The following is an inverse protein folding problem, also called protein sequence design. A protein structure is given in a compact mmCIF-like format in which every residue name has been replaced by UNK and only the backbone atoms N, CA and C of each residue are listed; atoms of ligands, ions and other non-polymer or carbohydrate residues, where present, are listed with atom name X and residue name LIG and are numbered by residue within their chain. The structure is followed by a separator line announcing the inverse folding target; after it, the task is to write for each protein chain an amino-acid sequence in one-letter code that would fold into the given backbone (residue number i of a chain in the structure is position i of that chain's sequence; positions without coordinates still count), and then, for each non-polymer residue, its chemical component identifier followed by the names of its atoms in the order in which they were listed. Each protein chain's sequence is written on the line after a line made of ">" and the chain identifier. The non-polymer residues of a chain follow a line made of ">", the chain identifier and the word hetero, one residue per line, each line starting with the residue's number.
data_IF_789249315873
#
_entry.id   IF_789249315873
#
_cell.length_a   1.000
_cell.length_b   1.000
_cell.length_c   1.000
_cell.angle_alpha   90.00
_cell.angle_beta   90.00
_cell.angle_gamma   90.00
#
_symmetry.space_group_name_H-M   'P 1'
#
loop_
_entity.id
_entity.type
_entity.pdbx_description
1 polymer ?
#
# COMPACT_ATOMS: atom_id res chain seq x y z
N UNK A 1 -18.01 -12.75 -10.74
CA UNK A 1 -17.29 -13.41 -10.22
C UNK A 1 -16.85 -12.91 -8.78
N UNK A 2 -16.95 -11.73 -8.44
CA UNK A 2 -16.56 -11.60 -7.10
C UNK A 2 -17.93 -10.94 -6.34
N UNK A 3 -18.70 -11.04 -6.42
CA UNK A 3 -20.51 -10.50 -6.24
C UNK A 3 -20.73 -11.70 -4.79
N UNK A 4 -20.69 -10.93 -3.77
CA UNK A 4 -21.12 -11.50 -1.92
C UNK A 4 -19.51 -12.21 -1.88
N UNK A 5 -18.53 -11.98 -2.26
CA UNK A 5 -17.21 -11.66 -1.77
C UNK A 5 -16.69 -10.54 -1.27
N UNK A 6 -15.86 -10.97 -0.05
CA UNK A 6 -14.27 -9.83 -0.03
C UNK A 6 -13.62 -10.26 -0.66
N UNK A 7 -13.02 -8.73 -1.21
CA UNK A 7 -11.80 -8.72 -2.03
C UNK A 7 -10.74 -7.55 -2.20
N UNK A 8 -9.56 -6.73 -2.46
CA UNK A 8 -9.00 -6.27 -2.50
C UNK A 8 -8.54 -6.36 -4.03
N UNK A 9 -7.87 -4.69 -4.46
CA UNK A 9 -7.26 -4.60 -5.42
C UNK A 9 -6.29 -3.43 -5.22
N UNK A 10 -5.46 -2.96 -6.03
CA UNK A 10 -4.56 -1.86 -5.77
C UNK A 10 -5.08 -0.55 -5.35
N UNK A 11 -5.07 0.03 -4.54
CA UNK A 11 -5.90 0.98 -3.94
C UNK A 11 -6.00 2.35 -4.97
N UNK A 12 -5.43 2.59 -6.35
CA UNK A 12 -5.47 4.04 -7.10
C UNK A 12 -6.88 2.94 -7.62
N UNK A 13 -7.32 1.65 -7.97
CA UNK A 13 -8.32 1.62 -8.64
C UNK A 13 -9.61 1.54 -7.79
N UNK A 14 -9.65 1.51 -6.70
CA UNK A 14 -11.24 1.64 -5.28
C UNK A 14 -12.52 2.03 -5.48
N UNK A 15 -12.02 3.86 -6.35
CA UNK A 15 -12.86 4.53 -6.27
C UNK A 15 -13.86 4.09 -7.84
N UNK A 16 -13.09 4.11 -8.94
CA UNK A 16 -13.86 3.65 -9.81
C UNK A 16 -14.31 2.28 -9.86
N UNK A 17 -13.33 1.32 -9.09
CA UNK A 17 -14.30 0.01 -8.86
C UNK A 17 -15.46 -0.33 -8.02
N UNK A 18 -15.50 0.20 -6.77
CA UNK A 18 -16.75 0.67 -6.15
C UNK A 18 -17.65 1.21 -7.25
N UNK A 19 -17.52 2.36 -7.73
CA UNK A 19 -18.90 2.87 -8.39
C UNK A 19 -19.27 1.90 -9.16
N UNK A 20 -18.21 1.37 -10.29
CA UNK A 20 -18.82 0.16 -11.35
C UNK A 20 -19.35 -1.07 -11.10
N UNK A 21 -19.04 -1.34 -9.49
CA UNK A 21 -19.51 -2.65 -8.75
C UNK A 21 -19.50 -2.70 -7.16
N UNK A 22 -21.09 -1.55 -7.04
CA UNK A 22 -20.92 -1.26 -5.51
C UNK A 22 -21.83 -2.43 -4.79
N UNK A 23 -21.97 -3.44 -5.78
CA UNK A 23 -22.09 -5.13 -4.98
C UNK A 23 -20.78 -5.94 -4.14
N UNK A 24 -19.33 -5.48 -4.85
CA UNK A 24 -18.25 -6.02 -4.02
C UNK A 24 -17.81 -5.55 -2.96
N UNK A 25 -17.56 -6.20 -2.13
CA UNK A 25 -16.89 -5.82 -0.55
C UNK A 25 -15.72 -5.92 -0.78
N UNK A 26 -15.33 -4.73 -1.09
CA UNK A 26 -13.46 -4.18 -0.96
C UNK A 26 -13.09 -3.83 0.10
N UNK A 27 -11.94 -4.46 0.67
CA UNK A 27 -11.40 -4.46 2.12
C UNK A 27 -10.23 -3.21 1.26
N UNK A 28 -9.51 -2.81 2.18
CA UNK A 28 -8.41 -1.70 2.01
C UNK A 28 -6.85 -2.75 2.33
N UNK A 29 -7.35 -3.84 2.65
CA UNK A 29 -6.02 -5.35 3.27
C UNK A 29 -5.11 -5.30 2.37
N UNK A 30 -3.87 -5.83 2.32
CA UNK A 30 -2.67 -6.42 1.43
C UNK A 30 -3.20 -7.36 0.51
N UNK A 31 -3.94 -8.32 0.80
CA UNK A 31 -4.67 -9.86 0.33
C UNK A 31 -5.71 -10.19 1.07
N UNK A 32 -6.77 -10.70 -0.24
CA UNK A 32 -7.63 -11.26 0.73
C UNK A 32 -7.91 -12.76 0.20
N UNK A 33 -8.35 -13.62 1.02
CA UNK A 33 -8.50 -15.04 1.14
C UNK A 33 -9.80 -15.36 1.46
N UNK A 34 -10.93 -15.58 0.42
CA UNK A 34 -12.45 -15.51 0.88
C UNK A 34 -12.55 -16.66 -0.02
N UNK A 35 -12.96 -18.11 0.93
CA UNK A 35 -13.07 -19.28 0.52
C UNK A 35 -12.53 -19.60 -1.18
N UNK A 36 -12.97 -19.48 -2.26
CA UNK A 36 -12.30 -19.84 -3.67
C UNK A 36 -11.97 -18.51 -4.74
N UNK A 37 -11.83 -17.33 -3.70
CA UNK A 37 -11.01 -15.89 -4.21
C UNK A 37 -10.14 -15.43 -3.61
N UNK A 38 -9.00 -15.52 -4.48
CA UNK A 38 -7.85 -14.89 -3.66
C UNK A 38 -7.91 -13.56 -4.99
N UNK A 39 -7.29 -12.05 -3.39
CA UNK A 39 -7.19 -10.86 -4.41
C UNK A 39 -6.19 -10.19 -3.82
N UNK A 40 -5.62 -9.46 -4.30
CA UNK A 40 -3.93 -8.75 -3.72
C UNK A 40 -3.93 -7.23 -4.34
N UNK A 41 -3.56 -6.42 -3.45
CA UNK A 41 -3.04 -5.15 -3.33
C UNK A 41 -2.31 -4.69 -4.75
N UNK A 42 -1.27 -5.11 -5.48
CA UNK A 42 -0.65 -5.32 -6.38
C UNK A 42 0.91 -6.31 -6.29
N UNK A 43 1.71 -5.98 -6.78
CA UNK A 43 2.67 -7.30 -6.76
C UNK A 43 3.10 -7.52 -5.96
N UNK A 44 3.98 -7.12 -5.07
CA UNK A 44 4.43 -7.65 -3.72
C UNK A 44 3.42 -7.92 -2.78
N UNK A 45 2.26 -7.16 -2.71
CA UNK A 45 1.15 -8.29 -2.09
C UNK A 45 0.89 -9.44 -2.83
N UNK A 46 0.91 -9.97 -4.11
CA UNK A 46 0.49 -11.69 -4.49
C UNK A 46 1.70 -12.01 -4.08
N UNK A 47 3.02 -11.54 -3.80
CA UNK A 47 4.13 -12.63 -3.57
C UNK A 47 3.75 -12.74 -1.41
N UNK A 48 3.39 -11.61 -0.62
CA UNK A 48 3.03 -12.09 0.36
C UNK A 48 1.82 -13.18 0.44
N UNK A 49 1.09 -13.01 -0.34
CA UNK A 49 -0.49 -13.63 -0.28
C UNK A 49 0.25 -15.28 -0.99
N UNK A 50 1.13 -15.46 -1.64
CA UNK A 50 1.80 -16.62 -2.11
C UNK A 50 2.45 -17.56 -1.25
N UNK A 51 3.25 -16.46 -0.69
CA UNK A 51 4.08 -17.12 0.58
C UNK A 51 2.94 -17.46 1.50
N UNK A 52 2.14 -17.02 2.04
CA UNK A 52 0.82 -17.35 2.78
C UNK A 52 0.33 -18.48 2.72
N UNK A 53 0.13 -18.80 1.57
CA UNK A 53 -0.32 -19.87 0.99
C UNK A 53 0.55 -21.12 0.97
N UNK A 54 2.11 -21.08 0.91
CA UNK A 54 3.23 -22.23 1.10
C UNK A 54 3.00 -22.11 1.88
N UNK A 55 3.15 -21.52 3.24
CA UNK A 55 3.16 -21.65 4.90
C UNK A 55 2.05 -22.16 5.05
N UNK A 56 1.02 -22.32 4.90
CA UNK A 56 -0.39 -22.98 5.44
C UNK A 56 -0.27 -24.19 4.47
N UNK A 57 0.43 -24.77 3.12
CA UNK A 57 0.17 -25.97 2.95
C UNK A 57 1.22 -26.51 3.17
N UNK A 58 2.49 -26.35 2.70
CA UNK A 58 3.67 -26.98 3.43
C UNK A 58 4.52 -26.77 4.15
N UNK A 59 4.05 -25.67 5.57
CA UNK A 59 4.84 -25.14 6.59
C UNK A 59 6.04 -23.97 6.64
N UNK A 60 6.02 -23.46 7.63
CA UNK A 60 6.25 -22.30 7.73
C UNK A 60 8.30 -22.21 7.13
N UNK A 61 8.34 -23.58 7.34
CA UNK A 61 9.95 -23.21 6.61
C UNK A 61 10.16 -23.42 5.06
N UNK A 62 9.09 -23.78 4.85
CA UNK A 62 9.00 -23.87 2.99
C UNK A 62 9.10 -22.08 2.79
N UNK A 63 7.98 -21.78 3.39
CA UNK A 63 7.51 -20.54 3.11
C UNK A 63 8.89 -19.33 3.13
N UNK A 64 9.91 -19.73 4.08
CA UNK A 64 10.94 -18.88 4.85
C UNK A 64 12.12 -19.39 3.76
N UNK A 65 12.40 -20.32 3.36
CA UNK A 65 13.22 -20.98 2.07
C UNK A 65 12.83 -20.13 0.80
N UNK A 66 11.49 -19.82 0.58
CA UNK A 66 11.30 -19.31 -0.56
C UNK A 66 11.54 -17.96 -0.68
N UNK A 67 10.64 -17.09 0.48
CA UNK A 67 11.42 -15.81 0.72
C UNK A 67 12.59 -15.54 0.86
N UNK A 68 13.53 -15.83 0.94
CA UNK A 68 15.02 -15.86 0.28
C UNK A 68 15.74 -15.55 -0.89
N UNK A 69 14.65 -16.76 -1.53
CA UNK A 69 15.28 -16.71 -2.96
C UNK A 69 14.74 -15.04 -3.57
N UNK A 70 13.45 -14.45 -2.74
CA UNK A 70 13.18 -13.21 -3.38
C UNK A 70 13.63 -12.06 -2.42
N UNK A 71 14.65 -12.40 -1.51
CA UNK A 71 15.26 -11.12 -0.59
C UNK A 71 13.50 -10.70 -0.07
N UNK A 72 13.17 -10.97 0.35
CA UNK A 72 11.63 -10.79 1.32
C UNK A 72 12.57 -10.95 2.27
N UNK A 73 12.39 -9.63 2.69
CA UNK A 73 13.14 -9.77 4.57
C UNK A 73 11.64 -9.94 5.54
N UNK A 74 10.88 -9.47 5.41
CA UNK A 74 9.67 -10.23 5.92
C UNK A 74 7.88 -10.12 5.33
N UNK A 75 7.84 -11.41 5.14
CA UNK A 75 6.07 -11.54 4.98
C UNK A 75 5.16 -10.73 6.00
N UNK A 76 4.54 -9.96 4.70
CA UNK A 76 3.60 -9.19 5.45
C UNK A 76 2.00 -10.32 5.92
N UNK A 77 1.75 -9.43 6.39
CA UNK A 77 -0.15 -10.26 7.13
C UNK A 77 -0.89 -9.82 6.39
N UNK A 78 -2.19 -10.50 5.80
CA UNK A 78 -3.35 -9.81 5.11
C UNK A 78 -4.23 -8.92 5.34
N UNK A 79 -4.37 -8.40 6.66
CA UNK A 79 -5.04 -7.21 7.25
C UNK A 79 -3.79 -6.10 7.28
N UNK A 80 -2.36 -5.99 7.20
CA UNK A 80 -1.70 -5.04 6.77
C UNK A 80 -2.51 -4.08 5.64
N UNK A 81 -2.18 -2.91 5.79
CA UNK A 81 -2.91 -1.89 4.81
C UNK A 81 -2.07 -1.49 4.12
N UNK A 82 -2.27 -1.12 2.70
CA UNK A 82 -1.84 -1.29 1.68
C UNK A 82 -1.06 0.27 2.28
N UNK A 83 0.29 0.81 1.83
CA UNK A 83 1.02 1.91 1.72
C UNK A 83 0.23 2.79 0.69
N UNK A 84 -0.47 3.86 0.79
CA UNK A 84 -1.06 4.85 -0.06
C UNK A 84 -0.29 6.13 0.25
N UNK A 85 0.41 6.49 -0.37
CA UNK A 85 1.50 7.81 -0.28
C UNK A 85 0.63 9.03 0.09
N UNK A 86 1.46 9.76 1.63
CA UNK A 86 1.06 10.84 1.88
C UNK A 86 0.07 11.93 0.69
N UNK A 87 0.66 12.00 -0.36
CA UNK A 87 0.23 13.19 -1.48
C UNK A 87 -0.65 12.41 -2.00
N UNK A 88 -1.43 12.13 -1.73
CA UNK A 88 -2.55 10.91 -2.74
C UNK A 88 -3.73 11.65 -1.87
N UNK A 89 -3.45 11.42 -0.12
CA UNK A 89 -4.80 11.72 0.55
C UNK A 89 -4.40 13.54 0.58
N UNK A 90 -3.85 14.13 -0.25
CA UNK A 90 -4.30 16.15 0.09
C UNK A 90 -4.84 16.36 -1.24
N UNK A 91 -5.49 15.35 -2.28
CA UNK A 91 -6.83 16.00 -3.06
C UNK A 91 -6.02 17.04 -3.79
N UNK A 92 -7.09 18.12 -3.65
CA UNK A 92 -6.83 19.85 -4.27
C UNK A 92 -5.71 20.51 -3.48
N UNK A 93 -5.17 20.24 -2.40
CA UNK A 93 -4.41 21.00 -1.26
C UNK A 93 -3.53 21.39 -2.75
N UNK A 94 -2.67 22.62 -2.04
CA UNK A 94 -2.03 23.89 -2.98
C UNK A 94 -0.86 22.93 -3.32
N UNK A 95 -0.01 22.84 -4.60
CA UNK A 95 1.27 22.12 -4.99
C UNK A 95 2.38 22.43 -3.98
N UNK A 96 1.85 23.49 -3.30
CA UNK A 96 3.41 24.00 -2.12
C UNK A 96 3.36 22.58 -0.97
N UNK A 97 2.23 22.59 -0.98
CA UNK A 97 1.85 21.54 0.43
C UNK A 97 1.83 20.21 -0.18
N UNK A 98 1.72 19.63 -1.42
CA UNK A 98 1.87 18.33 -1.77
C UNK A 98 3.52 18.08 -2.28
N UNK A 99 4.27 19.04 -2.39
CA UNK A 99 5.93 18.92 -2.56
C UNK A 99 6.46 18.90 -1.45
N UNK A 100 5.91 19.80 -0.38
CA UNK A 100 6.19 19.51 0.94
C UNK A 100 6.19 18.44 1.69
N UNK A 101 5.30 17.66 1.48
CA UNK A 101 4.58 16.20 2.04
C UNK A 101 5.24 15.20 1.52
N UNK A 102 5.33 15.45 -0.10
CA UNK A 102 6.37 14.58 -1.10
C UNK A 102 7.83 14.62 -0.36
N UNK A 103 8.46 16.12 -0.10
CA UNK A 103 9.54 15.94 0.53
C UNK A 103 10.14 15.58 2.28
N UNK A 104 8.74 15.57 2.83
CA UNK A 104 8.79 14.66 4.08
C UNK A 104 8.83 13.24 4.13
N UNK A 105 8.02 12.51 3.04
CA UNK A 105 8.36 11.18 2.86
C UNK A 105 9.79 10.74 2.12
N UNK A 106 10.31 11.67 1.53
CA UNK A 106 11.72 11.52 0.57
C UNK A 106 12.32 11.17 2.06
N UNK A 107 12.35 11.42 3.04
CA UNK A 107 13.20 12.09 4.05
C UNK A 107 12.73 11.89 5.65
N UNK A 108 12.33 10.29 5.86
CA UNK A 108 11.98 10.13 6.69
C UNK A 108 13.30 9.38 8.08
N UNK A 109 14.35 8.95 7.55
CA UNK A 109 15.38 8.48 8.07
C UNK A 109 16.17 9.80 8.75
N UNK A 110 16.08 10.74 8.28
CA UNK A 110 16.42 11.76 8.41
C UNK A 110 15.94 13.18 8.28
N UNK A 111 14.51 14.07 9.08
CA UNK A 111 13.95 14.47 9.03
C UNK A 111 14.36 15.75 8.54
N UNK A 112 13.74 16.90 7.79
CA UNK A 112 13.97 18.03 7.44
C UNK A 112 13.54 18.73 8.40
N UNK A 113 13.79 19.86 9.14
CA UNK A 113 13.16 20.66 9.12
C UNK A 113 12.51 21.66 8.74
N UNK A 114 11.42 22.21 9.57
CA UNK A 114 10.75 23.42 8.87
C UNK A 114 11.00 24.22 8.07
N UNK A 115 11.88 25.07 8.46
CA UNK A 115 12.57 26.07 7.71
C UNK A 115 13.76 25.78 6.72
N UNK A 116 14.24 24.11 6.54
CA UNK A 116 14.66 23.48 5.13
C UNK A 116 13.63 23.05 4.44
N UNK A 117 12.08 22.91 4.78
CA UNK A 117 11.34 22.45 4.01
C UNK A 117 10.89 23.89 3.40
N UNK A 118 10.82 25.12 4.07
CA UNK A 118 10.41 26.41 3.48
C UNK A 118 11.61 27.06 2.46
N UNK A 119 12.77 26.75 2.70
CA UNK A 119 13.90 27.13 1.90
C UNK A 119 13.71 26.16 0.33
N UNK A 120 13.53 24.75 0.28
CA UNK A 120 13.24 24.02 -0.66
C UNK A 120 12.08 24.25 -1.68
N UNK A 121 11.16 24.77 -0.94
CA UNK A 121 9.84 24.98 -1.50
C UNK A 121 9.69 26.39 -2.48
N UNK A 122 10.76 27.25 -2.25
CA UNK A 122 10.86 28.80 -1.72
C UNK A 122 9.38 29.33 -1.55
N UNK A 123 9.07 29.10 0.09
CA UNK A 123 8.19 29.49 0.96
C UNK A 123 8.50 30.65 1.59
N UNK A 124 9.71 31.02 1.68
CA UNK A 124 10.40 31.63 2.60
C UNK A 124 10.10 33.25 2.26
N UNK A 125 9.04 33.46 3.98
CA UNK A 125 8.41 34.61 3.94
C UNK A 125 8.48 36.26 3.16
N UNK A 126 7.73 36.50 2.30
CA UNK A 126 8.18 37.95 2.55
C UNK A 126 8.32 38.63 3.41
N UNK A 127 9.63 39.30 3.89
CA UNK A 127 10.17 40.73 4.53
C UNK A 127 9.87 41.95 4.00
#
# INVERSE_FOLDING_TARGET
>A
MLEGYRATLPWQRFEAFTQAYPQVTLSQQLFEIDRDRLTCAGGTAAMDLMLTLIGQHHGARLAEQVSEQFVCDRIRLADERQHVPLRTRLGHAPQSLVDAVTLMEANIEEPLSTLELAEHLGISGVS
#
